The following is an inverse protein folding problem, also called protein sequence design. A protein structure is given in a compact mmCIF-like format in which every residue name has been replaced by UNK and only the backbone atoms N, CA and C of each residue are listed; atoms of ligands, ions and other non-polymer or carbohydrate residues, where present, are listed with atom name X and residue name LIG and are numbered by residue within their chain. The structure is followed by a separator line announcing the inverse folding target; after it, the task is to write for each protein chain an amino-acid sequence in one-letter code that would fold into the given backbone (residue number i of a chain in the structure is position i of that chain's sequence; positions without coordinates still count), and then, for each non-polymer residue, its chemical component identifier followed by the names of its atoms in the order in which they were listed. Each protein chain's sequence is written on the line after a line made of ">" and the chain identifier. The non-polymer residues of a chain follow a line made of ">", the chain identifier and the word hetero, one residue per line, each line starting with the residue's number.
data_IF_258932222253
#
_entry.id   IF_258932222253
#
_cell.length_a   1.000
_cell.length_b   1.000
_cell.length_c   1.000
_cell.angle_alpha   90.00
_cell.angle_beta   90.00
_cell.angle_gamma   90.00
#
_symmetry.space_group_name_H-M   'P 1'
#
loop_
_entity.id
_entity.type
_entity.pdbx_description
1 polymer ?
#
# COMPACT_ATOMS: atom_id res chain seq x y z
N UNK A 1 -0.97 13.24 -64.26
CA UNK A 1 -0.89 14.09 -63.07
C UNK A 1 -1.80 14.80 -62.26
N UNK A 2 -1.77 14.08 -60.92
CA UNK A 2 -3.45 14.30 -60.00
C UNK A 2 -2.98 15.68 -59.55
N UNK A 3 -2.96 16.73 -59.43
CA UNK A 3 -3.18 18.27 -58.43
C UNK A 3 -4.22 17.80 -57.60
N UNK A 4 -3.82 17.27 -56.33
CA UNK A 4 -4.39 17.01 -55.09
C UNK A 4 -4.61 18.50 -54.63
N UNK A 5 -6.24 18.53 -54.91
CA UNK A 5 -6.87 20.43 -54.00
C UNK A 5 -6.36 20.14 -52.77
N UNK A 6 -5.65 21.20 -52.36
CA UNK A 6 -5.04 21.38 -51.27
C UNK A 6 -6.68 21.85 -50.62
N UNK A 7 -7.17 20.77 -49.37
CA UNK A 7 -7.67 21.37 -48.66
C UNK A 7 -7.76 22.46 -47.75
N UNK A 8 -8.35 23.95 -47.99
CA UNK A 8 -7.71 24.84 -47.06
C UNK A 8 -8.58 24.87 -45.85
N UNK A 9 -7.51 23.94 -44.97
CA UNK A 9 -7.61 23.80 -43.58
C UNK A 9 -7.96 25.23 -42.94
N UNK A 10 -9.01 25.22 -42.34
CA UNK A 10 -9.23 26.24 -41.37
C UNK A 10 -7.76 26.66 -40.33
N UNK A 11 -7.04 27.74 -40.74
CA UNK A 11 -6.32 28.01 -39.05
C UNK A 11 -6.81 27.69 -37.48
N UNK A 12 -8.51 27.35 -37.37
CA UNK A 12 -8.69 27.20 -36.37
C UNK A 12 -8.04 25.03 -36.48
N UNK A 13 -8.65 24.50 -37.23
CA UNK A 13 -7.83 23.16 -37.59
C UNK A 13 -6.53 23.08 -37.74
N UNK A 14 -5.77 23.63 -37.94
CA UNK A 14 -4.28 23.70 -38.36
C UNK A 14 -4.15 24.28 -36.12
N UNK A 15 -4.61 25.23 -35.74
CA UNK A 15 -3.97 24.91 -34.25
C UNK A 15 -4.58 23.62 -33.56
N UNK A 16 -5.82 23.26 -33.66
CA UNK A 16 -6.45 22.32 -33.05
C UNK A 16 -5.80 21.11 -33.24
N UNK A 17 -4.70 20.72 -34.30
CA UNK A 17 -4.09 19.63 -34.59
C UNK A 17 -3.06 19.73 -34.22
N UNK A 18 -1.92 21.14 -34.30
CA UNK A 18 -0.89 21.06 -33.19
C UNK A 18 -1.38 21.00 -32.17
N UNK A 19 -1.98 21.63 -31.73
CA UNK A 19 -2.62 21.54 -30.01
C UNK A 19 -2.29 19.97 -29.76
N UNK A 20 -3.50 19.26 -30.32
CA UNK A 20 -3.52 18.06 -30.25
C UNK A 20 -2.35 16.76 -30.25
N UNK A 21 -1.29 17.27 -31.49
CA UNK A 21 0.23 16.92 -31.54
C UNK A 21 0.62 17.42 -30.40
N UNK A 22 0.86 18.20 -29.39
CA UNK A 22 1.68 18.50 -28.46
C UNK A 22 1.26 18.15 -27.27
N UNK A 23 -0.43 18.06 -26.93
CA UNK A 23 -0.70 16.85 -25.92
C UNK A 23 -0.19 15.65 -25.97
N UNK A 24 -0.32 14.80 -27.44
CA UNK A 24 0.05 13.99 -27.49
C UNK A 24 1.40 13.41 -27.20
N UNK A 25 2.33 13.80 -27.68
CA UNK A 25 3.90 14.05 -27.55
C UNK A 25 3.96 14.09 -25.50
N UNK A 26 3.76 15.29 -25.44
CA UNK A 26 3.52 14.80 -23.59
C UNK A 26 2.74 13.72 -22.73
N UNK A 27 1.99 13.15 -23.90
CA UNK A 27 1.36 12.29 -22.92
C UNK A 27 2.72 11.05 -23.03
N UNK A 28 3.25 10.97 -24.21
CA UNK A 28 3.96 10.14 -24.61
C UNK A 28 4.98 9.64 -23.32
N UNK A 29 6.12 11.23 -23.23
CA UNK A 29 6.99 11.54 -22.62
C UNK A 29 7.43 10.84 -21.44
N UNK A 30 5.84 11.47 -20.87
CA UNK A 30 5.32 11.37 -19.47
C UNK A 30 5.01 9.76 -19.01
N UNK A 31 4.96 9.07 -20.07
CA UNK A 31 4.40 7.66 -19.79
C UNK A 31 5.36 6.93 -20.11
N UNK A 32 6.97 7.22 -20.88
CA UNK A 32 7.88 6.51 -20.69
C UNK A 32 8.72 6.85 -19.55
N UNK A 33 8.77 8.48 -18.81
CA UNK A 33 9.04 8.92 -17.76
C UNK A 33 8.58 7.37 -16.42
N UNK A 34 7.19 7.44 -16.71
CA UNK A 34 6.99 6.61 -15.18
C UNK A 34 7.00 5.31 -15.08
N UNK A 35 7.56 4.65 -16.98
CA UNK A 35 7.58 3.52 -16.96
C UNK A 35 9.39 2.94 -16.79
N UNK A 36 10.16 4.43 -17.04
CA UNK A 36 11.94 4.43 -16.29
C UNK A 36 12.05 4.30 -14.86
N UNK A 37 10.77 4.92 -14.17
CA UNK A 37 10.90 5.07 -12.55
C UNK A 37 10.78 3.37 -12.59
N UNK A 38 9.75 2.68 -12.83
CA UNK A 38 9.87 1.37 -12.47
C UNK A 38 10.93 0.41 -12.51
N UNK A 39 11.57 0.90 -13.77
CA UNK A 39 12.85 0.05 -13.97
C UNK A 39 13.92 0.13 -13.46
N UNK A 40 14.32 1.21 -11.96
CA UNK A 40 15.03 1.85 -11.16
C UNK A 40 15.31 1.53 -10.09
N UNK A 41 14.46 0.04 -10.11
CA UNK A 41 14.58 -0.32 -8.39
C UNK A 41 15.31 -1.59 -8.49
N UNK A 42 16.18 -2.31 -9.26
CA UNK A 42 17.09 -3.68 -9.54
C UNK A 42 18.22 -3.02 -8.99
N UNK A 43 19.26 -2.45 -8.21
CA UNK A 43 20.35 -2.49 -7.79
C UNK A 43 20.73 -3.23 -6.42
N UNK A 44 21.29 -4.17 -6.38
CA UNK A 44 21.56 -4.44 -5.19
C UNK A 44 23.00 -3.80 -4.52
N UNK A 45 23.23 -3.25 -3.44
CA UNK A 45 24.24 -2.70 -2.64
C UNK A 45 24.56 -3.36 -1.22
N UNK A 46 25.53 -3.31 -1.12
CA UNK A 46 26.68 -4.80 -0.51
C UNK A 46 26.82 -4.15 1.21
N UNK A 47 26.98 -4.40 2.02
CA UNK A 47 26.51 -4.05 3.71
C UNK A 47 27.92 -3.06 3.81
N UNK A 48 27.53 -2.27 4.94
CA UNK A 48 28.74 -1.81 5.63
C UNK A 48 28.34 -1.77 7.24
N UNK A 49 29.30 -2.55 7.80
CA UNK A 49 29.45 -2.58 9.33
C UNK A 49 30.34 -1.15 9.58
N UNK A 50 29.95 -0.89 10.59
CA UNK A 50 30.65 0.06 11.69
C UNK A 50 30.13 0.24 12.95
N UNK A 51 30.23 -0.10 13.66
CA UNK A 51 30.64 0.23 15.00
C UNK A 51 29.89 0.93 16.51
N UNK A 52 30.00 0.91 17.16
CA UNK A 52 29.06 2.03 18.53
C UNK A 52 29.50 2.81 19.24
N UNK A 53 28.72 4.43 19.85
CA UNK A 53 29.56 5.08 20.42
C UNK A 53 28.78 4.77 21.95
N UNK A 54 29.54 5.23 22.89
CA UNK A 54 29.63 5.05 24.07
C UNK A 54 29.04 5.98 25.05
N UNK A 55 28.27 6.10 26.39
CA UNK A 55 27.69 6.88 27.26
C UNK A 55 27.39 8.09 27.22
N UNK A 56 26.26 8.15 28.07
CA UNK A 56 26.28 9.44 28.90
C UNK A 56 24.94 8.72 30.15
N UNK A 57 25.74 8.85 30.92
CA UNK A 57 25.15 8.30 32.63
C UNK A 57 23.53 9.22 33.24
N UNK A 58 23.17 7.86 33.43
CA UNK A 58 21.74 8.54 34.50
C UNK A 58 21.40 7.02 35.61
N UNK A 59 21.79 6.72 36.26
CA UNK A 59 20.94 5.93 37.48
C UNK A 59 20.57 4.67 37.00
N UNK A 60 20.49 3.46 38.12
CA UNK A 60 20.05 2.04 37.56
C UNK A 60 18.63 2.11 38.14
N UNK A 61 17.48 1.73 37.40
CA UNK A 61 16.23 1.15 37.89
C UNK A 61 15.92 -0.34 37.27
N UNK A 62 15.33 -1.06 38.28
CA UNK A 62 15.05 -2.35 38.06
C UNK A 62 13.53 -2.71 37.56
N UNK A 63 13.05 -3.11 37.03
CA UNK A 63 11.74 -3.84 36.34
C UNK A 63 11.40 -3.52 34.90
N UNK A 64 11.65 -4.30 34.02
CA UNK A 64 10.86 -4.48 32.98
C UNK A 64 9.45 -5.34 33.45
N UNK A 65 7.56 -4.82 33.71
CA UNK A 65 7.07 -5.32 34.12
C UNK A 65 6.09 -4.25 32.99
N UNK A 66 5.51 -5.43 31.86
CA UNK A 66 4.54 -5.16 30.65
C UNK A 66 3.12 -4.21 31.56
N UNK A 67 3.17 -2.99 30.80
CA UNK A 67 1.91 -1.80 31.03
C UNK A 67 0.73 -2.94 30.94
N UNK A 68 -0.15 -3.76 31.24
CA UNK A 68 -1.54 -4.16 31.31
C UNK A 68 -2.24 -3.32 31.84
N UNK A 69 -3.08 -2.88 31.03
CA UNK A 69 -4.42 -1.65 30.86
C UNK A 69 -5.50 -2.62 30.49
N UNK A 70 -7.12 -2.66 31.19
CA UNK A 70 -7.26 -3.15 32.40
C UNK A 70 -8.55 -3.61 32.11
N UNK A 71 -8.88 -5.04 32.81
CA UNK A 71 -10.04 -5.70 32.89
C UNK A 71 -11.33 -5.22 33.12
N UNK A 72 -12.05 -5.76 32.06
CA UNK A 72 -13.84 -5.10 32.60
C UNK A 72 -14.29 -6.54 33.25
N UNK A 73 -14.44 -6.52 34.14
CA UNK A 73 -15.02 -7.31 34.78
C UNK A 73 -16.44 -7.81 34.64
N UNK A 74 -16.40 -8.90 33.64
CA UNK A 74 -18.05 -10.04 33.82
C UNK A 74 -17.95 -11.13 34.52
N UNK A 75 -18.64 -11.86 34.70
CA UNK A 75 -18.82 -13.38 34.97
C UNK A 75 -18.09 -14.21 34.00
N UNK A 76 -17.57 -14.95 33.82
CA UNK A 76 -17.17 -15.90 32.69
C UNK A 76 -18.29 -17.04 32.59
N UNK A 77 -18.48 -16.84 31.47
CA UNK A 77 -19.54 -17.66 30.80
C UNK A 77 -18.37 -18.58 30.45
N UNK A 78 -19.03 -20.26 30.54
CA UNK A 78 -18.29 -21.28 30.16
C UNK A 78 -18.56 -21.63 29.15
N UNK A 79 -18.02 -21.31 28.24
CA UNK A 79 -17.86 -21.24 26.10
C UNK A 79 -16.53 -21.00 25.51
N UNK A 80 -15.87 -20.14 25.87
CA UNK A 80 -15.32 -19.50 24.99
C UNK A 80 -13.76 -20.11 25.08
N UNK A 81 -13.74 -21.01 24.38
CA UNK A 81 -11.83 -21.59 23.77
C UNK A 81 -11.19 -20.56 23.78
N UNK A 82 -10.07 -20.23 24.14
CA UNK A 82 -9.18 -18.70 23.76
C UNK A 82 -8.72 -19.00 22.88
N UNK A 83 -9.69 -17.80 21.91
CA UNK A 83 -8.94 -17.31 20.91
C UNK A 83 -8.17 -16.06 21.21
N UNK A 84 -7.22 -16.17 21.38
CA UNK A 84 -6.12 -15.00 21.58
C UNK A 84 -6.17 -14.08 20.19
N UNK A 85 -6.51 -12.76 20.08
CA UNK A 85 -6.04 -12.34 19.16
C UNK A 85 -5.63 -12.04 18.12
N UNK A 86 -5.79 -13.20 16.99
CA UNK A 86 -4.78 -13.39 16.02
C UNK A 86 -4.48 -11.90 15.50
N UNK A 87 -3.42 -11.78 15.74
CA UNK A 87 -2.71 -10.93 15.13
C UNK A 87 -2.65 -11.18 13.57
N UNK A 88 -3.42 -10.03 12.96
CA UNK A 88 -2.84 -9.65 11.34
C UNK A 88 -1.24 -9.72 11.00
N UNK A 89 -1.23 -11.01 10.32
CA UNK A 89 -0.31 -11.74 9.79
C UNK A 89 -0.27 -10.81 7.88
N UNK A 90 0.88 -10.24 8.54
CA UNK A 90 1.00 -8.65 7.21
C UNK A 90 1.75 -9.03 6.26
N UNK A 91 1.63 -10.30 5.45
CA UNK A 91 3.00 -10.79 4.21
C UNK A 91 3.67 -9.15 3.46
N UNK A 92 4.25 -9.22 2.85
CA UNK A 92 4.25 -8.18 1.70
C UNK A 92 3.61 -9.29 0.36
N UNK A 93 2.21 -8.29 0.03
CA UNK A 93 1.70 -9.31 -1.09
C UNK A 93 1.70 -8.60 -2.13
N UNK A 94 1.77 -8.76 -3.02
CA UNK A 94 1.71 -8.24 -4.41
C UNK A 94 0.54 -7.39 -4.55
N UNK A 95 0.48 -6.13 -5.04
CA UNK A 95 -0.31 -5.12 -5.02
C UNK A 95 -1.71 -5.40 -5.76
N UNK A 96 -1.25 -6.08 -6.92
CA UNK A 96 -1.99 -6.30 -7.76
C UNK A 96 -3.42 -7.43 -7.04
N UNK A 97 -3.19 -8.49 -6.17
CA UNK A 97 -3.13 -9.72 -5.29
C UNK A 97 -4.02 -9.14 -4.09
N UNK A 98 -3.84 -7.47 -3.74
CA UNK A 98 -4.47 -7.21 -2.52
C UNK A 98 -6.01 -7.15 -2.70
N UNK A 99 -6.51 -7.97 -1.59
CA UNK A 99 -8.17 -7.96 -1.89
C UNK A 99 -8.57 -7.25 -0.79
N UNK A 100 -9.72 -5.95 -1.46
CA UNK A 100 -10.15 -4.92 -0.23
C UNK A 100 -10.65 -5.57 0.77
N UNK A 101 -10.42 -5.22 2.09
CA UNK A 101 -10.90 -5.49 3.30
C UNK A 101 -12.29 -4.30 3.76
N UNK A 102 -12.11 -3.24 3.21
CA UNK A 102 -12.80 -2.25 3.19
C UNK A 102 -13.66 -2.12 2.03
N UNK A 103 -15.06 -2.32 1.65
CA UNK A 103 -15.27 -2.23 0.20
C UNK A 103 -16.61 -1.06 0.47
N UNK A 104 -16.94 -0.69 1.63
CA UNK A 104 -18.02 -0.31 1.97
C UNK A 104 -18.19 1.40 2.50
N UNK A 105 -16.60 1.78 2.56
CA UNK A 105 -16.12 3.21 2.96
C UNK A 105 -15.07 3.57 2.94
N UNK A 106 -14.55 5.08 2.62
CA UNK A 106 -13.09 5.06 2.47
C UNK A 106 -12.12 4.62 3.19
N UNK A 107 -11.15 3.74 2.92
CA UNK A 107 -10.40 2.68 3.68
C UNK A 107 -9.50 4.41 4.63
N UNK A 108 -9.62 3.56 6.06
CA UNK A 108 -8.94 4.30 7.47
C UNK A 108 -7.77 3.43 8.07
N UNK A 109 -6.94 3.98 8.47
CA UNK A 109 -6.34 2.99 9.47
C UNK A 109 -6.53 2.27 10.68
N UNK A 110 -7.65 3.15 11.16
CA UNK A 110 -8.58 2.24 12.51
C UNK A 110 -9.48 1.64 12.07
N UNK A 111 -10.23 2.04 11.04
CA UNK A 111 -11.05 0.89 10.19
C UNK A 111 -10.38 -0.34 10.01
N UNK A 112 -9.39 -0.45 9.37
CA UNK A 112 -8.38 -1.66 8.67
C UNK A 112 -8.05 -2.60 9.84
N UNK A 113 -7.27 -1.85 10.95
CA UNK A 113 -6.98 -2.38 12.25
C UNK A 113 -8.18 -2.63 13.15
N UNK A 114 -9.17 -2.54 13.30
CA UNK A 114 -10.60 -2.85 14.08
C UNK A 114 -10.95 -4.20 13.39
N UNK A 115 -11.20 -4.14 11.86
CA UNK A 115 -10.92 -5.26 11.45
C UNK A 115 -9.93 -6.39 10.93
N UNK A 116 -8.80 -6.21 11.96
CA UNK A 116 -7.91 -7.31 12.19
C UNK A 116 -7.17 -7.02 10.30
N UNK A 117 -7.33 -6.28 9.35
CA UNK A 117 -6.58 -6.27 8.17
C UNK A 117 -5.15 -5.55 8.28
N UNK A 118 -4.54 -5.46 6.91
CA UNK A 118 -2.74 -4.98 6.97
C UNK A 118 -3.70 -3.95 6.07
N UNK A 119 -3.07 -2.56 6.89
CA UNK A 119 -2.51 -1.24 6.06
C UNK A 119 -1.11 -1.04 5.21
N UNK A 120 -1.29 -0.67 4.50
CA UNK A 120 -0.33 -0.10 3.31
C UNK A 120 -0.81 0.91 2.33
N UNK A 121 -0.73 1.75 2.79
CA UNK A 121 -1.04 3.28 2.06
C UNK A 121 -0.33 3.72 0.71
N UNK A 122 0.97 2.45 0.83
CA UNK A 122 1.94 2.70 -0.63
C UNK A 122 1.48 1.49 -1.67
N UNK A 123 1.11 2.48 -3.29
CA UNK A 123 0.64 1.96 -3.94
C UNK A 123 -0.48 3.05 -4.59
N UNK A 124 -0.35 2.50 -6.05
CA UNK A 124 -1.35 3.54 -7.09
C UNK A 124 -2.80 3.36 -6.08
N UNK A 125 -3.47 4.76 -6.09
CA UNK A 125 -4.79 4.92 -6.08
C UNK A 125 -5.87 3.44 -6.23
N UNK A 126 -5.38 2.97 -7.02
CA UNK A 126 -6.71 1.67 -7.41
C UNK A 126 -6.10 0.23 -6.66
N UNK A 127 -5.16 0.26 -5.91
CA UNK A 127 -4.71 -0.08 -5.07
C UNK A 127 -5.64 -0.35 -3.51
N UNK A 128 -5.85 -1.03 -2.92
CA UNK A 128 -6.05 -1.60 -1.41
C UNK A 128 -5.25 -1.11 -0.49
N UNK A 129 -5.05 0.23 0.16
CA UNK A 129 -4.57 0.41 1.23
C UNK A 129 -4.81 -0.40 2.70
N UNK A 130 -6.15 -1.10 2.24
CA UNK A 130 -6.29 -1.80 3.35
C UNK A 130 -6.79 -2.83 3.09
N UNK A 131 -6.09 -4.85 3.39
CA UNK A 131 -5.79 -5.45 2.37
C UNK A 131 -5.99 -6.68 3.29
N UNK A 132 -7.22 -7.80 2.76
CA UNK A 132 -7.21 -9.03 3.95
C UNK A 132 -5.92 -9.51 4.40
N UNK A 133 -5.95 -9.77 5.68
CA UNK A 133 -4.48 -10.88 6.25
C UNK A 133 -4.40 -12.61 5.98
N UNK A 134 -3.38 -12.71 5.87
CA UNK A 134 -3.47 -14.60 5.46
C UNK A 134 -4.30 -15.11 6.41
N UNK A 135 -4.59 -14.54 7.62
CA UNK A 135 -5.63 -15.68 8.34
C UNK A 135 -6.86 -15.14 8.31
N UNK A 136 -7.14 -14.37 7.26
CA UNK A 136 -8.74 -13.82 7.82
C UNK A 136 -9.38 -15.22 6.97
N UNK A 137 -9.09 -16.45 6.61
CA UNK A 137 -9.81 -17.14 6.17
C UNK A 137 -10.33 -18.66 6.89
N UNK A 138 -11.20 -19.35 6.53
CA UNK A 138 -11.60 -20.60 7.50
C UNK A 138 -10.65 -21.18 7.26
N UNK A 139 -10.27 -22.53 8.43
CA UNK A 139 -9.97 -23.66 8.38
C UNK A 139 -10.85 -24.63 8.45
N UNK A 140 -10.70 -25.66 7.64
CA UNK A 140 -11.59 -27.13 8.00
C UNK A 140 -11.12 -27.93 9.03
N UNK A 141 -11.98 -28.01 10.08
CA UNK A 141 -11.64 -28.87 11.02
C UNK A 141 -12.10 -30.62 10.24
N UNK A 142 -11.18 -31.36 10.42
CA UNK A 142 -11.22 -32.87 10.08
C UNK A 142 -11.89 -33.49 11.64
N UNK A 143 -12.89 -34.43 11.87
CA UNK A 143 -12.73 -35.37 12.61
C UNK A 143 -12.57 -36.62 12.37
#
# INVERSE_FOLDING_TARGET
>A
MARKKLKKFTTLEIVLSVLLLVLFIISIVLIVLLAKESLKSTAPDPGTTGTPDPGTTGTPDPGTTGTTHARTTGPPDPGTTGTTPVSAECPVVNELERINCIPDQPPTKATCDQRGCCWNPQGAVSVPWCYYSKNHSYHVEGN
#
